data_IF_707153989291
#
_entry.id   IF_707153989291
#
_cell.length_a   1.000
_cell.length_b   1.000
_cell.length_c   1.000
_cell.angle_alpha   90.00
_cell.angle_beta   90.00
_cell.angle_gamma   90.00
#
_symmetry.space_group_name_H-M   'P 1'
#
loop_
_entity.id
_entity.type
_entity.pdbx_description
1 polymer ?
#
# COMPACT_ATOMS: atom_id res chain seq x y z
N UNK A 1 1.43 4.77 -29.93
CA UNK A 1 0.99 3.78 -29.67
C UNK A 1 0.62 2.74 -30.40
N UNK A 2 2.19 1.80 -30.52
CA UNK A 2 1.76 0.53 -31.50
C UNK A 2 0.85 -0.52 -30.85
N UNK A 3 -0.36 -0.59 -31.54
CA UNK A 3 -1.17 -2.03 -30.96
C UNK A 3 -0.58 -2.96 -31.71
N UNK A 4 0.02 -4.05 -31.35
CA UNK A 4 0.68 -5.33 -31.82
C UNK A 4 -0.49 -6.42 -31.50
N UNK A 5 -1.09 -6.80 -32.05
CA UNK A 5 -2.04 -8.32 -31.76
C UNK A 5 -1.04 -9.43 -32.27
N UNK A 6 -1.48 -10.45 -31.67
CA UNK A 6 -0.50 -11.91 -31.85
C UNK A 6 -1.66 -12.61 -32.19
N UNK A 7 -2.01 -12.90 -33.33
CA UNK A 7 -2.73 -13.87 -34.08
C UNK A 7 -2.24 -15.17 -34.26
N UNK A 8 -2.74 -16.30 -33.63
CA UNK A 8 -2.46 -17.58 -33.87
C UNK A 8 -2.87 -18.40 -35.33
N UNK A 9 -1.25 -18.17 -35.99
CA UNK A 9 -1.84 -18.75 -37.62
C UNK A 9 -1.92 -20.04 -37.65
N UNK A 10 -1.67 -21.05 -37.19
CA UNK A 10 -1.47 -22.59 -37.30
C UNK A 10 -1.22 -23.34 -35.76
N UNK A 11 -1.97 -24.33 -35.77
CA UNK A 11 -1.96 -24.85 -34.45
C UNK A 11 -1.60 -26.70 -35.18
N UNK A 12 -0.14 -26.80 -35.27
CA UNK A 12 -0.14 -27.85 -36.17
C UNK A 12 0.21 -29.48 -34.48
N UNK A 13 -0.46 -30.19 -34.54
CA UNK A 13 -0.67 -31.50 -33.91
C UNK A 13 0.66 -32.56 -34.50
N UNK A 14 1.77 -32.72 -33.56
CA UNK A 14 2.81 -33.40 -34.36
C UNK A 14 2.69 -35.02 -33.84
N UNK A 15 1.48 -35.31 -33.27
CA UNK A 15 1.27 -36.74 -32.55
C UNK A 15 0.06 -36.84 -33.52
N UNK A 16 0.26 -38.37 -34.50
CA UNK A 16 -0.73 -38.46 -35.79
C UNK A 16 -2.07 -39.20 -35.24
N UNK A 17 -2.84 -38.52 -34.08
CA UNK A 17 -4.13 -38.67 -33.99
C UNK A 17 -4.78 -37.87 -34.33
N UNK A 18 -5.49 -38.03 -35.66
CA UNK A 18 -6.15 -37.12 -36.44
C UNK A 18 -7.46 -36.62 -35.71
N UNK A 19 -7.11 -36.09 -34.90
CA UNK A 19 -8.17 -35.05 -34.72
C UNK A 19 -7.67 -33.45 -34.94
N UNK A 20 -8.51 -33.13 -35.81
CA UNK A 20 -8.26 -31.78 -36.82
C UNK A 20 -8.48 -30.34 -35.48
N UNK A 21 -9.28 -31.16 -34.12
CA UNK A 21 -9.13 -29.31 -33.63
C UNK A 21 -8.39 -29.46 -32.62
N UNK A 22 -7.39 -28.04 -33.15
CA UNK A 22 -6.52 -27.34 -31.68
C UNK A 22 -6.98 -27.42 -30.50
N UNK A 23 -6.24 -27.95 -29.65
CA UNK A 23 -6.59 -27.93 -28.44
C UNK A 23 -7.05 -26.60 -27.43
N UNK A 24 -6.12 -25.46 -28.20
CA UNK A 24 -6.41 -24.47 -27.86
C UNK A 24 -7.46 -23.38 -28.45
N UNK A 25 -8.55 -23.26 -27.07
CA UNK A 25 -9.62 -22.52 -27.62
C UNK A 25 -9.21 -20.81 -27.31
N UNK A 26 -9.54 -20.40 -28.53
CA UNK A 26 -8.65 -18.64 -29.60
C UNK A 26 -8.82 -17.65 -28.35
N UNK A 27 -10.45 -17.55 -27.69
CA UNK A 27 -11.00 -17.00 -26.99
C UNK A 27 -10.33 -16.76 -25.35
N UNK A 28 -9.85 -17.88 -25.21
CA UNK A 28 -8.68 -18.47 -23.39
C UNK A 28 -7.92 -18.74 -23.56
N UNK A 29 -6.94 -18.13 -24.71
CA UNK A 29 -5.59 -19.11 -24.64
C UNK A 29 -5.41 -17.56 -25.14
N UNK A 30 -4.42 -16.81 -24.15
CA UNK A 30 -3.43 -15.93 -24.52
C UNK A 30 -2.50 -16.13 -24.33
N UNK A 31 -1.45 -15.26 -25.52
CA UNK A 31 0.12 -15.27 -25.33
C UNK A 31 0.57 -13.81 -25.27
N UNK A 32 1.04 -13.82 -23.71
CA UNK A 32 1.84 -12.44 -22.92
C UNK A 32 2.97 -12.48 -23.04
N UNK A 33 3.19 -10.99 -24.56
CA UNK A 33 4.78 -10.78 -24.66
C UNK A 33 4.68 -9.50 -24.16
N UNK A 34 6.11 -9.41 -23.30
CA UNK A 34 6.56 -8.50 -22.45
C UNK A 34 7.20 -7.65 -23.51
N UNK A 35 6.70 -6.69 -24.67
CA UNK A 35 7.34 -6.33 -24.91
C UNK A 35 8.24 -5.22 -24.71
N UNK A 36 9.69 -5.47 -24.48
CA UNK A 36 10.62 -4.50 -23.90
C UNK A 36 11.25 -3.82 -24.72
N UNK A 37 10.33 -2.01 -24.65
CA UNK A 37 11.30 -1.36 -25.62
C UNK A 37 12.46 -0.74 -25.58
N UNK A 38 13.03 -0.78 -24.19
CA UNK A 38 14.09 -0.36 -24.25
C UNK A 38 14.47 -1.16 -22.22
N UNK A 39 16.07 -1.87 -22.73
CA UNK A 39 16.54 -2.28 -21.89
C UNK A 39 16.77 -1.40 -20.36
N UNK A 40 17.24 -0.61 -20.65
CA UNK A 40 17.32 1.06 -19.80
C UNK A 40 16.37 1.56 -19.00
N UNK A 41 14.65 1.05 -19.54
CA UNK A 41 13.71 2.06 -18.68
C UNK A 41 13.49 0.71 -17.87
N UNK A 42 13.84 -0.81 -17.86
CA UNK A 42 13.61 -1.56 -17.13
C UNK A 42 14.57 -1.69 -16.06
N UNK A 43 15.94 -1.03 -16.08
CA UNK A 43 16.83 -0.93 -14.63
C UNK A 43 16.50 0.11 -14.12
N UNK A 44 15.73 0.90 -14.93
CA UNK A 44 15.44 2.04 -14.05
C UNK A 44 14.40 1.76 -13.32
N UNK A 45 13.56 1.43 -14.07
CA UNK A 45 12.38 1.12 -13.05
C UNK A 45 12.26 0.38 -12.16
N UNK A 46 13.51 -1.06 -11.84
CA UNK A 46 13.79 -1.59 -10.78
C UNK A 46 14.58 -1.12 -10.27
N UNK A 47 15.72 0.21 -10.38
CA UNK A 47 16.23 0.31 -9.09
C UNK A 47 15.44 1.76 -8.77
N UNK A 48 14.70 2.22 -9.26
CA UNK A 48 13.51 3.34 -8.54
C UNK A 48 12.90 2.77 -8.10
N UNK A 49 12.33 1.52 -8.06
CA UNK A 49 11.24 0.45 -6.91
C UNK A 49 12.05 0.24 -5.81
N UNK A 50 13.71 0.09 -5.64
CA UNK A 50 14.49 -0.79 -4.65
C UNK A 50 14.36 0.74 -3.85
N UNK A 51 14.74 2.22 -4.12
CA UNK A 51 15.36 3.29 -3.75
C UNK A 51 14.33 3.91 -2.95
N UNK A 52 12.80 3.43 -3.78
CA UNK A 52 11.24 4.19 -3.19
C UNK A 52 11.53 3.44 -2.00
N UNK A 53 11.67 2.14 -1.94
CA UNK A 53 11.54 1.12 -0.59
C UNK A 53 12.47 1.53 0.34
N UNK A 54 13.52 2.01 0.06
CA UNK A 54 14.63 2.03 0.84
C UNK A 54 13.87 3.81 1.33
N UNK A 55 13.99 4.94 0.88
CA UNK A 55 13.47 5.73 1.30
C UNK A 55 12.31 5.82 2.15
N UNK A 56 11.20 5.10 1.71
CA UNK A 56 10.30 5.24 2.65
C UNK A 56 10.29 4.27 3.76
N UNK A 57 11.04 3.16 3.66
CA UNK A 57 11.50 2.34 5.05
C UNK A 57 11.98 3.24 6.27
N UNK A 58 13.25 4.23 5.26
CA UNK A 58 14.17 5.19 6.11
C UNK A 58 13.36 6.36 7.20
N UNK A 59 12.08 6.72 6.26
CA UNK A 59 11.64 7.73 6.72
C UNK A 59 11.11 7.75 8.47
N UNK A 60 10.70 6.72 8.18
CA UNK A 60 10.17 6.52 9.77
C UNK A 60 11.35 6.46 11.01
N UNK A 61 12.41 6.38 10.72
CA UNK A 61 13.60 6.61 11.94
C UNK A 61 14.08 7.61 12.32
N UNK A 62 14.16 8.75 11.93
CA UNK A 62 14.46 9.77 12.11
C UNK A 62 13.34 10.79 13.32
N UNK A 63 11.91 10.38 13.18
CA UNK A 63 11.02 10.50 14.15
C UNK A 63 11.50 9.34 15.47
N UNK A 64 11.63 8.38 15.17
CA UNK A 64 11.88 7.00 16.51
C UNK A 64 13.01 7.68 16.89
N UNK A 65 13.75 8.34 16.65
CA UNK A 65 15.71 8.30 17.01
C UNK A 65 15.06 9.97 17.68
N UNK A 66 14.47 10.60 16.76
CA UNK A 66 14.10 12.30 17.58
C UNK A 66 13.26 12.30 19.14
N UNK A 67 12.30 11.61 18.96
CA UNK A 67 11.83 11.32 20.16
C UNK A 67 12.29 10.39 21.47
N UNK A 68 13.19 9.26 20.97
CA UNK A 68 14.41 8.62 22.13
C UNK A 68 15.26 9.75 22.60
N UNK A 69 16.27 10.75 21.58
CA UNK A 69 17.19 11.40 21.82
C UNK A 69 16.23 12.43 22.91
N UNK A 70 15.35 13.11 22.97
CA UNK A 70 15.02 14.00 23.23
C UNK A 70 13.94 13.51 24.53
N UNK A 71 13.60 12.49 24.90
CA UNK A 71 12.81 11.51 25.72
C UNK A 71 11.54 11.87 25.92
N UNK A 72 11.16 12.96 24.65
CA UNK A 72 9.44 13.90 24.54
C UNK A 72 9.12 13.88 23.51
N UNK A 73 7.75 13.26 23.46
CA UNK A 73 7.10 13.48 22.00
C UNK A 73 6.68 14.51 21.54
N UNK A 74 6.83 15.92 22.57
CA UNK A 74 6.37 17.07 22.28
C UNK A 74 6.96 17.25 21.07
N UNK A 75 5.60 17.42 19.76
CA UNK A 75 5.90 18.46 18.24
C UNK A 75 5.47 17.19 17.57
N UNK A 76 5.01 15.60 18.22
CA UNK A 76 4.20 14.65 17.09
C UNK A 76 3.01 15.16 17.49
N UNK A 77 1.92 15.17 16.41
CA UNK A 77 0.74 15.46 16.54
C UNK A 77 0.07 14.09 16.90
N UNK A 78 -0.44 13.23 17.82
CA UNK A 78 -1.22 12.15 18.08
C UNK A 78 -1.99 11.72 17.17
N UNK A 79 -3.19 12.80 16.22
CA UNK A 79 -4.07 12.54 15.16
C UNK A 79 -3.61 11.90 14.48
N UNK A 80 -2.58 12.45 13.64
CA UNK A 80 -1.18 12.09 12.89
C UNK A 80 -1.11 10.40 12.96
N UNK A 81 -0.72 10.28 14.01
CA UNK A 81 0.09 9.14 14.67
C UNK A 81 -1.22 8.11 14.13
N UNK A 82 -2.35 8.04 15.46
CA UNK A 82 -3.59 6.96 15.22
C UNK A 82 -3.82 6.74 13.80
N UNK A 83 -3.99 7.59 12.68
CA UNK A 83 -4.40 7.59 11.49
C UNK A 83 -3.45 6.79 10.79
N UNK A 84 -1.86 7.19 10.53
CA UNK A 84 -0.95 6.06 10.01
C UNK A 84 -0.63 4.61 10.82
N UNK A 85 -1.29 4.58 11.85
CA UNK A 85 -1.52 2.93 12.47
C UNK A 85 -3.02 2.51 11.62
N UNK A 86 -4.09 3.43 11.39
CA UNK A 86 -5.18 2.55 11.00
C UNK A 86 -4.72 2.30 9.06
N UNK A 87 -4.52 3.29 8.51
CA UNK A 87 -3.71 3.02 7.21
C UNK A 87 -2.80 2.02 6.99
N UNK A 88 -1.60 1.72 7.80
CA UNK A 88 -0.54 1.48 8.19
C UNK A 88 -0.86 -0.51 7.74
N UNK A 89 -1.54 -0.71 9.37
CA UNK A 89 -3.04 -2.11 9.44
C UNK A 89 -3.86 -2.28 8.23
N UNK A 90 -4.67 -1.33 7.64
CA UNK A 90 -5.25 -1.74 6.60
C UNK A 90 -4.43 -2.41 5.67
N UNK A 91 -3.36 -1.34 5.05
CA UNK A 91 -2.39 -2.12 3.93
C UNK A 91 -1.26 -3.28 4.34
N UNK A 92 -1.11 -3.27 5.63
CA UNK A 92 -0.56 -4.66 5.96
C UNK A 92 -1.35 -6.26 5.36
N UNK A 93 -2.32 -5.67 5.97
CA UNK A 93 -3.84 -6.93 5.36
C UNK A 93 -4.04 -7.00 4.27
N UNK A 94 -4.16 -5.94 3.23
CA UNK A 94 -4.10 -6.34 2.00
C UNK A 94 -3.11 -6.69 0.97
N UNK A 95 -1.53 -6.50 1.54
CA UNK A 95 -0.90 -6.46 0.85
C UNK A 95 -0.46 -8.80 1.71
N UNK A 96 -0.80 -8.76 2.85
CA UNK A 96 -0.82 -9.96 3.29
C UNK A 96 -1.80 -11.36 2.86
N UNK A 97 -3.05 -10.34 2.56
CA UNK A 97 -3.89 -11.33 1.82
C UNK A 97 -3.70 -11.36 0.07
N UNK A 98 -3.77 -10.91 -0.06
CA UNK A 98 -3.31 -10.30 -1.84
C UNK A 98 -1.92 -11.41 -2.19
N UNK A 99 -1.32 -11.34 -1.09
CA UNK A 99 0.41 -12.24 -1.50
C UNK A 99 0.03 -13.97 -1.34
N UNK A 100 -0.63 -13.78 -0.01
CA UNK A 100 -0.43 -15.34 0.75
C UNK A 100 -1.94 -16.18 0.51
N UNK A 101 -2.85 -15.73 0.28
CA UNK A 101 -4.24 -16.41 0.12
C UNK A 101 -4.28 -16.33 -1.43
N UNK A 102 -4.76 -17.59 -1.50
CA UNK A 102 -4.47 -18.40 -3.05
C UNK A 102 -5.91 -17.93 -3.81
N UNK A 103 -7.20 -18.25 -2.48
CA UNK A 103 -8.48 -17.61 -3.08
C UNK A 103 -8.39 -16.59 -3.53
N UNK A 104 -7.74 -15.51 -3.02
CA UNK A 104 -8.39 -14.32 -3.62
C UNK A 104 -7.62 -13.93 -4.49
N UNK A 105 -6.11 -14.36 -4.95
CA UNK A 105 -5.34 -14.66 -6.15
C UNK A 105 -6.37 -14.93 -7.03
N UNK A 106 -7.01 -16.32 -6.95
CA UNK A 106 -7.79 -16.98 -8.03
C UNK A 106 -8.64 -16.18 -8.28
N UNK A 107 -9.74 -15.21 -7.30
CA UNK A 107 -10.89 -14.36 -7.30
C UNK A 107 -10.25 -12.90 -8.71
N UNK A 108 -8.86 -12.65 -7.90
CA UNK A 108 -8.53 -11.51 -8.82
C UNK A 108 -8.10 -11.89 -9.97
N UNK A 109 -7.58 -12.98 -10.45
CA UNK A 109 -7.18 -13.91 -11.93
C UNK A 109 -8.60 -13.61 -12.45
N UNK A 110 -9.66 -14.29 -11.93
CA UNK A 110 -10.79 -14.37 -13.01
C UNK A 110 -11.58 -13.33 -13.45
N UNK A 111 -11.10 -12.09 -12.65
CA UNK A 111 -12.26 -10.92 -12.48
C UNK A 111 -10.75 -9.93 -13.51
N UNK A 112 -9.78 -10.28 -13.42
CA UNK A 112 -8.85 -9.32 -14.51
C UNK A 112 -7.79 -10.38 -14.79
N UNK A 113 -8.43 -11.13 -16.18
CA UNK A 113 -7.89 -12.05 -16.96
C UNK A 113 -6.44 -11.63 -17.09
N UNK A 114 -6.68 -10.57 -17.94
CA UNK A 114 -5.06 -9.42 -18.71
C UNK A 114 -4.09 -8.93 -17.36
N UNK A 115 -4.76 -8.88 -16.25
CA UNK A 115 -3.84 -8.59 -15.11
C UNK A 115 -3.05 -9.43 -13.99
N UNK A 116 -1.27 -8.85 -13.79
CA UNK A 116 -0.61 -9.59 -12.94
C UNK A 116 -1.29 -9.00 -11.61
N UNK A 117 -1.24 -10.33 -10.29
CA UNK A 117 -1.19 -10.03 -8.92
C UNK A 117 -0.51 -8.48 -8.80
N UNK A 118 -1.05 -7.19 -8.08
CA UNK A 118 -0.01 -6.13 -8.10
C UNK A 118 0.39 -5.82 -6.85
N UNK A 119 0.49 -7.32 -5.87
CA UNK A 119 1.63 -6.93 -5.04
C UNK A 119 2.81 -7.98 -4.88
N UNK A 120 3.71 -7.01 -4.74
CA UNK A 120 5.13 -7.71 -4.73
C UNK A 120 5.64 -8.02 -3.39
N UNK A 121 6.81 -8.75 -3.43
CA UNK A 121 7.36 -9.15 -2.09
C UNK A 121 7.62 -8.14 -0.99
N UNK A 122 8.63 -6.84 -1.88
CA UNK A 122 8.74 -5.81 -1.46
C UNK A 122 7.56 -4.96 -0.32
N UNK A 123 6.65 -4.91 -1.48
CA UNK A 123 4.89 -4.27 -0.73
C UNK A 123 4.92 -4.63 0.65
N UNK A 124 4.65 -6.25 0.90
CA UNK A 124 4.32 -6.94 1.88
C UNK A 124 5.55 -6.55 3.45
N UNK A 125 6.88 -6.83 2.46
CA UNK A 125 7.66 -6.13 3.75
C UNK A 125 7.36 -4.38 3.68
N UNK A 126 7.67 -4.24 3.14
CA UNK A 126 7.11 -2.53 3.74
C UNK A 126 6.20 -2.19 4.51
N UNK A 127 4.70 -2.75 4.17
CA UNK A 127 3.92 -2.58 4.99
C UNK A 127 3.77 -2.78 6.03
N UNK A 128 4.36 -4.10 6.87
CA UNK A 128 4.52 -4.60 7.78
C UNK A 128 5.96 -3.93 8.23
N UNK A 129 6.90 -3.46 8.00
CA UNK A 129 7.96 -2.59 8.43
C UNK A 129 7.64 -1.20 9.21
N UNK A 130 6.73 -0.25 8.01
CA UNK A 130 5.89 0.73 8.12
C UNK A 130 4.71 0.95 9.45
N UNK A 131 4.26 -0.38 9.62
CA UNK A 131 2.94 0.02 10.58
C UNK A 131 4.16 -1.10 12.02
N UNK A 132 4.91 -1.94 12.18
CA UNK A 132 6.12 -1.74 13.56
C UNK A 132 6.23 -0.22 13.84
N UNK A 133 7.08 0.44 12.63
CA UNK A 133 7.34 1.71 13.12
C UNK A 133 6.85 2.57 13.72
N UNK A 134 5.22 2.54 13.16
CA UNK A 134 4.30 3.77 13.65
C UNK A 134 3.87 2.63 15.38
N UNK A 135 3.47 1.62 15.41
CA UNK A 135 3.55 0.58 16.73
C UNK A 135 4.60 1.18 18.13
N UNK A 136 5.65 1.25 17.16
CA UNK A 136 7.43 1.56 17.86
C UNK A 136 6.94 3.04 18.45
N UNK A 137 6.52 3.79 17.23
CA UNK A 137 6.37 5.61 17.70
C UNK A 137 5.00 5.86 18.59
N UNK A 138 3.96 4.89 18.44
CA UNK A 138 2.87 4.69 19.32
C UNK A 138 3.32 4.47 20.54
N UNK A 139 4.54 3.27 21.40
CA UNK A 139 4.79 2.71 22.63
C UNK A 139 5.75 3.80 22.89
N UNK A 140 5.99 4.59 22.51
CA UNK A 140 7.08 5.88 22.64
C UNK A 140 6.16 6.79 23.06
N UNK A 141 4.58 7.10 22.99
CA UNK A 141 3.75 8.21 23.14
C UNK A 141 3.51 8.09 24.67
N UNK A 142 3.41 6.45 24.98
CA UNK A 142 3.09 5.91 26.12
C UNK A 142 4.10 6.24 27.23
N UNK A 143 5.42 5.71 26.74
CA UNK A 143 6.57 5.90 27.84
C UNK A 143 7.04 7.53 28.25
N UNK A 144 6.95 8.16 26.81
CA UNK A 144 7.74 9.54 27.25
C UNK A 144 6.59 10.50 27.33
N UNK A 145 7.21 11.68 27.61
CA UNK A 145 6.50 13.17 28.33
C UNK A 145 5.98 13.67 26.87
N UNK A 146 4.71 13.51 27.11
CA UNK A 146 3.31 13.78 26.37
C UNK A 146 2.83 15.20 26.20
N UNK A 147 3.76 16.46 27.54
CA UNK A 147 2.73 17.43 27.62
C UNK A 147 1.39 17.64 27.73
N UNK A 148 0.55 18.23 27.30
CA UNK A 148 -0.58 18.65 27.03
C UNK A 148 -1.28 17.96 25.67
N UNK A 149 -0.70 17.07 24.85
CA UNK A 149 -1.11 17.09 24.03
C UNK A 149 -2.63 15.55 23.95
N UNK A 150 -3.30 16.07 23.26
CA UNK A 150 -4.64 15.09 23.31
C UNK A 150 -5.01 14.35 21.92
N UNK A 151 -5.30 13.44 21.65
CA UNK A 151 -6.00 13.34 20.32
C UNK A 151 -6.99 14.25 20.20
N UNK A 152 -7.61 14.65 19.25
CA UNK A 152 -8.89 15.68 18.81
C UNK A 152 -10.25 14.63 18.44
N UNK A 153 -11.16 15.14 19.17
CA UNK A 153 -12.95 14.78 19.04
C UNK A 153 -12.62 14.38 17.09
N UNK A 154 -12.31 15.27 16.44
CA UNK A 154 -12.34 15.05 14.95
C UNK A 154 -11.71 13.70 14.65
N UNK A 155 -10.17 13.86 15.27
CA UNK A 155 -9.73 12.60 14.81
C UNK A 155 -10.48 11.54 15.01
N UNK A 156 -10.74 11.29 16.40
CA UNK A 156 -11.34 9.90 17.06
C UNK A 156 -12.47 9.91 16.27
N UNK A 157 -13.74 10.64 15.80
CA UNK A 157 -14.68 10.82 15.15
C UNK A 157 -14.22 9.38 13.67
N UNK A 158 -13.52 10.58 12.97
CA UNK A 158 -13.16 10.24 11.40
C UNK A 158 -12.11 8.54 11.70
N UNK A 159 -11.65 8.29 12.64
CA UNK A 159 -11.15 7.55 12.91
C UNK A 159 -12.14 6.17 13.59
N UNK A 160 -12.73 6.02 14.18
CA UNK A 160 -14.15 5.60 14.58
C UNK A 160 -15.06 5.62 13.27
N UNK A 161 -14.99 6.35 12.37
CA UNK A 161 -16.06 6.21 10.56
C UNK A 161 -15.10 4.93 10.11
N UNK A 162 -13.77 5.38 10.46
CA UNK A 162 -12.95 4.35 8.79
C UNK A 162 -12.65 3.09 9.78
N UNK A 163 -12.72 2.62 11.17
CA UNK A 163 -12.68 1.19 11.53
C UNK A 163 -13.88 0.50 11.47
N UNK A 164 -14.93 1.58 11.69
CA UNK A 164 -16.83 0.95 11.47
C UNK A 164 -16.77 0.40 10.14
N UNK A 165 -15.76 1.06 9.06
CA UNK A 165 -16.22 0.77 7.53
C UNK A 165 -15.45 -0.69 7.41
N UNK A 166 -14.67 -0.58 7.61
CA UNK A 166 -13.86 -1.85 7.85
C UNK A 166 -14.25 -3.10 8.20
N UNK A 167 -14.54 -3.05 9.66
CA UNK A 167 -15.55 -3.90 10.28
C UNK A 167 -17.03 -4.14 9.84
N UNK A 168 -17.30 -3.22 9.50
CA UNK A 168 -18.92 -3.76 8.66
C UNK A 168 -18.89 -4.37 7.76
N UNK A 169 -17.67 -4.01 6.79
CA UNK A 169 -17.21 -4.70 5.36
C UNK A 169 -16.45 -6.00 5.45
N UNK A 170 -15.88 -6.25 6.64
CA UNK A 170 -15.68 -7.72 7.03
C UNK A 170 -16.46 -8.44 7.47
N UNK A 171 -17.40 -7.99 8.25
CA UNK A 171 -18.98 -8.73 8.52
C UNK A 171 -19.82 -9.31 7.41
N UNK A 172 -19.65 -8.07 6.28
CA UNK A 172 -20.64 -8.68 4.92
C UNK A 172 -19.79 -9.75 4.39
N UNK A 173 -18.43 -9.78 4.10
CA UNK A 173 -17.89 -10.85 3.80
C UNK A 173 -17.48 -11.99 4.48
N UNK A 174 -17.82 -12.24 5.75
CA UNK A 174 -18.18 -13.52 6.23
C UNK A 174 -19.82 -13.86 6.43
N UNK A 175 -20.65 -13.16 5.74
CA UNK A 175 -22.06 -13.81 5.46
C UNK A 175 -22.28 -13.65 3.65
N UNK A 176 -20.85 -13.88 3.15
CA UNK A 176 -20.63 -13.91 1.61
C UNK A 176 -21.65 -13.33 0.71
N UNK A 177 -21.81 -12.08 0.87
CA UNK A 177 -22.65 -10.90 0.27
C UNK A 177 -21.38 -10.43 -0.43
N UNK A 178 -20.36 -10.26 -0.38
CA UNK A 178 -18.71 -10.10 -0.99
C UNK A 178 -18.13 -10.33 -0.66
N UNK A 179 -16.90 -10.77 -1.95
CA UNK A 179 -16.16 -11.53 -2.61
C UNK A 179 -14.57 -10.99 -1.15
N UNK A 180 -13.95 -11.64 -1.05
CA UNK A 180 -12.67 -11.38 -0.32
C UNK A 180 -12.04 -10.52 -0.63
N UNK A 181 -11.75 -10.32 -2.19
CA UNK A 181 -10.91 -9.39 -3.19
C UNK A 181 -11.67 -7.97 -2.90
N UNK A 182 -13.21 -8.22 -2.78
CA UNK A 182 -13.93 -6.56 -2.57
C UNK A 182 -13.54 -6.01 -1.01
N UNK A 183 -13.68 -6.80 -0.06
CA UNK A 183 -12.79 -6.74 1.13
C UNK A 183 -11.64 -6.05 1.70
N UNK A 184 -10.28 -6.56 0.74
CA UNK A 184 -9.47 -6.53 0.94
C UNK A 184 -9.42 -4.53 -0.14
N UNK A 185 -9.79 -4.43 -1.51
CA UNK A 185 -10.06 -3.41 -1.97
C UNK A 185 -10.80 -2.44 -0.98
N UNK A 186 -11.77 -2.88 -0.22
CA UNK A 186 -12.38 -1.60 0.76
C UNK A 186 -11.11 -1.12 1.87
N UNK A 187 -10.32 -2.10 2.34
CA UNK A 187 -9.21 -1.78 2.91
C UNK A 187 -8.16 -0.60 2.82
N UNK A 188 -7.91 -0.90 1.05
CA UNK A 188 -7.18 -0.16 0.46
C UNK A 188 -7.87 1.51 0.19
N UNK A 189 -8.88 1.50 0.05
CA UNK A 189 -9.76 2.92 -0.31
C UNK A 189 -9.53 3.16 1.35
N UNK A 190 -9.77 2.65 2.54
CA UNK A 190 -9.19 3.05 4.01
C UNK A 190 -7.98 3.77 3.59
N UNK A 191 -6.99 3.21 3.52
CA UNK A 191 -5.57 3.67 3.86
C UNK A 191 -5.51 4.54 2.21
N UNK A 192 -6.38 4.80 1.24
CA UNK A 192 -6.09 6.25 0.50
C UNK A 192 -6.70 7.09 1.39
N UNK A 193 -7.75 7.11 1.99
CA UNK A 193 -8.54 7.98 2.73
C UNK A 193 -7.53 8.60 4.26
N UNK A 194 -6.92 7.89 4.69
CA UNK A 194 -5.82 7.80 5.67
C UNK A 194 -5.09 8.76 5.33
N UNK A 195 -3.85 8.54 4.25
CA UNK A 195 -3.48 9.25 3.27
C UNK A 195 -3.17 10.74 3.20
N UNK A 196 -5.12 10.72 2.13
CA UNK A 196 -5.05 11.93 1.88
C UNK A 196 -5.48 13.38 3.44
N UNK A 197 -6.06 12.43 4.75
CA UNK A 197 -6.05 13.45 5.75
C UNK A 197 -5.39 13.30 7.00
N UNK A 198 -4.26 12.25 7.12
CA UNK A 198 -3.23 12.38 8.25
C UNK A 198 -2.81 13.66 8.04
N UNK A 199 -1.97 14.43 7.15
CA UNK A 199 -1.00 15.47 7.43
C UNK A 199 -1.86 16.62 8.14
N UNK A 200 -3.26 17.13 7.40
CA UNK A 200 -4.24 18.12 8.29
C UNK A 200 -3.63 18.67 9.65
N UNK A 201 -3.78 17.38 10.31
CA UNK A 201 -4.13 17.60 12.23
C UNK A 201 -2.63 18.01 12.33
N UNK A 202 -1.33 17.57 11.75
CA UNK A 202 -0.41 18.22 12.12
C UNK A 202 0.39 19.70 11.31
N UNK A 203 -0.37 19.76 10.12
CA UNK A 203 0.32 20.91 9.88
C UNK A 203 -0.31 22.19 10.51
N UNK A 204 -1.75 22.02 11.23
CA UNK A 204 -2.48 22.33 11.53
C UNK A 204 -1.62 23.05 13.42
N UNK A 205 -1.31 22.09 13.95
CA UNK A 205 -0.19 21.71 15.10
C UNK A 205 0.91 22.64 15.01
N UNK A 206 1.23 22.84 13.36
CA UNK A 206 3.09 23.46 13.31
C UNK A 206 2.44 24.93 13.27
N UNK A 207 1.36 25.37 12.53
CA UNK A 207 0.72 26.41 12.38
C UNK A 207 0.57 27.09 14.15
N UNK A 208 -0.43 26.67 14.76
CA UNK A 208 -0.75 27.07 15.90
C UNK A 208 0.30 27.14 17.33
N UNK A 209 1.77 26.50 16.69
CA UNK A 209 2.90 26.60 17.74
C UNK A 209 3.97 27.26 16.97
N UNK A 210 3.33 27.80 15.72
CA UNK A 210 5.18 28.61 15.02
C UNK A 210 6.05 27.79 15.08
N UNK A 211 6.17 26.44 14.97
CA UNK A 211 7.68 25.57 15.44
C UNK A 211 6.84 24.37 14.54
N UNK A 212 8.20 24.13 14.38
CA UNK A 212 7.97 22.94 13.58
C UNK A 212 9.09 21.66 14.85
N UNK A 213 9.42 22.03 15.89
CA UNK A 213 10.36 21.69 16.22
C UNK A 213 9.93 20.36 17.21
N UNK A 214 10.61 19.20 17.19
CA UNK A 214 10.14 17.84 17.67
C UNK A 214 9.19 16.96 16.49
N UNK A 215 8.76 17.68 15.68
CA UNK A 215 8.41 16.95 14.10
C UNK A 215 9.51 16.82 13.20
N UNK A 216 9.92 15.37 12.62
CA UNK A 216 11.02 15.20 11.86
C UNK A 216 10.22 15.58 10.17
N UNK A 217 11.12 16.52 9.84
CA UNK A 217 10.42 17.39 8.59
C UNK A 217 11.01 15.93 7.29
N UNK A 218 12.19 15.68 7.61
CA UNK A 218 13.08 14.92 6.94
C UNK A 218 11.55 13.49 6.34
N UNK A 219 11.20 12.98 7.35
CA UNK A 219 9.98 12.10 7.23
C UNK A 219 8.95 12.67 5.92
N UNK A 220 8.52 13.76 6.33
CA UNK A 220 7.97 14.27 5.23
C UNK A 220 8.44 14.56 3.42
N UNK A 221 9.58 14.86 3.22
CA UNK A 221 10.61 14.67 2.22
C UNK A 221 10.51 13.77 1.68
N UNK A 222 10.67 12.36 2.74
CA UNK A 222 11.09 11.12 1.85
C UNK A 222 10.03 10.78 1.87
N UNK A 223 8.41 10.99 2.61
CA UNK A 223 6.98 10.75 2.10
C UNK A 223 7.02 11.10 0.87
N UNK A 224 7.12 12.39 0.70
CA UNK A 224 7.12 13.08 -0.71
C UNK A 224 7.57 12.27 -2.11
N UNK A 225 8.99 12.33 -1.42
CA UNK A 225 9.77 11.72 -2.65
C UNK A 225 9.63 10.31 -2.85
N UNK A 226 9.32 9.71 -2.15
CA UNK A 226 8.90 8.20 -2.26
C UNK A 226 7.69 8.05 -2.98
N UNK A 227 6.65 9.23 -2.78
CA UNK A 227 5.37 9.22 -3.49
C UNK A 227 5.69 9.55 -5.42
N UNK A 228 6.53 10.60 -5.37
CA UNK A 228 6.83 11.46 -6.28
C UNK A 228 7.14 10.08 -7.43
N UNK A 229 8.49 9.54 -6.51
CA UNK A 229 9.13 8.12 -7.70
C UNK A 229 7.99 6.91 -7.67
N UNK A 230 7.06 6.86 -6.88
CA UNK A 230 6.29 5.83 -7.18
C UNK A 230 5.06 5.84 -8.56
N UNK A 231 4.71 7.42 -8.67
CA UNK A 231 3.90 8.12 -9.90
C UNK A 231 4.86 7.89 -10.97
N UNK A 232 6.09 8.43 -11.32
CA UNK A 232 7.54 8.32 -11.77
C UNK A 232 7.43 6.77 -12.34
N UNK A 233 7.46 5.85 -11.83
CA UNK A 233 7.08 4.07 -12.08
C UNK A 233 5.97 4.15 -13.03
N UNK A 234 4.85 4.51 -13.15
CA UNK A 234 3.67 3.82 -13.81
C UNK A 234 3.74 4.58 -15.00
#
# INVERSE_FOLDING_TARGET
TSRTFIDVYKCEIVDGSGNDTCPFNKTESFVRVKVIHSHAIEILVSVTGWIYFVAWSISFYPQIYLNWKRGSVEGLNFDFLVLNIIGFACYTVYNWLMYFDQSVQDIYILKHERSLIPVLTNDVVFATHALLACIITGVQCFFYERGQQKISYTCMGWSSILLAFSAVSFAITIFSVIDWLQFINNLSYVKMAVTLSKYFPQVILNIRRKSTVGWSIGNVVLDFTGGSMDITQM
#
